data_IF_932341037070
#
_entry.id   IF_932341037070
#
_cell.length_a   1.000
_cell.length_b   1.000
_cell.length_c   1.000
_cell.angle_alpha   90.00
_cell.angle_beta   90.00
_cell.angle_gamma   90.00
#
_symmetry.space_group_name_H-M   'P 1'
#
loop_
_entity.id
_entity.type
_entity.pdbx_description
1 polymer ?
#
# COMPACT_ATOMS: atom_id res chain seq x y z
N UNK A 1 16.00 30.23 13.48
CA UNK A 1 16.19 29.47 12.70
C UNK A 1 14.83 29.19 11.99
N UNK A 2 15.00 30.06 10.78
CA UNK A 2 13.85 30.03 9.26
C UNK A 2 13.80 28.45 8.79
N UNK A 3 12.21 28.57 9.16
CA UNK A 3 11.47 27.28 7.94
C UNK A 3 10.84 27.41 7.22
N UNK A 4 11.04 26.40 6.47
CA UNK A 4 9.75 26.56 5.03
C UNK A 4 9.51 25.50 4.49
N UNK A 5 8.05 26.05 3.85
CA UNK A 5 6.94 24.34 3.92
C UNK A 5 6.63 24.36 2.47
N UNK A 6 6.23 23.73 1.66
CA UNK A 6 4.81 23.70 1.07
C UNK A 6 4.05 21.75 0.63
N UNK A 7 2.90 22.12 0.70
CA UNK A 7 1.64 20.91 0.54
C UNK A 7 1.14 20.90 -0.85
N UNK A 8 1.01 19.40 -1.22
CA UNK A 8 0.39 19.57 -2.41
C UNK A 8 -0.98 17.62 -2.03
N UNK A 9 -1.62 18.08 -3.26
CA UNK A 9 -2.45 16.15 -2.74
C UNK A 9 -1.45 14.95 -3.27
N UNK A 10 -1.93 14.20 -2.24
CA UNK A 10 -0.91 12.91 -2.87
C UNK A 10 -1.96 11.72 -2.02
N UNK A 11 -2.33 10.31 -2.61
CA UNK A 11 -2.79 9.23 -1.87
C UNK A 11 -4.42 9.38 -0.83
N UNK A 12 -5.38 10.31 -1.91
CA UNK A 12 -6.67 11.06 -1.59
C UNK A 12 -6.44 11.73 -0.15
N UNK A 13 -5.34 12.68 0.27
CA UNK A 13 -4.59 13.19 1.05
C UNK A 13 -4.17 14.12 0.87
N UNK A 14 -3.79 15.42 1.90
CA UNK A 14 -2.54 16.44 1.31
C UNK A 14 -1.38 15.73 2.05
N UNK A 15 -0.23 15.95 1.47
CA UNK A 15 1.24 16.00 1.80
C UNK A 15 2.10 16.88 2.15
N UNK A 16 2.58 17.31 3.26
CA UNK A 16 3.21 18.47 3.48
C UNK A 16 4.49 18.47 3.91
N UNK A 17 5.39 18.90 3.62
CA UNK A 17 6.88 19.09 3.65
C UNK A 17 7.51 20.41 4.27
N UNK A 18 8.19 20.39 5.69
CA UNK A 18 9.09 21.30 6.10
C UNK A 18 10.21 20.92 6.33
N UNK A 19 11.32 21.98 5.52
CA UNK A 19 12.28 22.24 5.83
C UNK A 19 12.95 22.87 7.15
N UNK A 20 14.17 22.96 7.22
CA UNK A 20 14.58 23.79 8.08
C UNK A 20 15.83 24.57 7.91
N UNK A 21 15.90 24.58 6.07
CA UNK A 21 16.87 25.14 5.58
C UNK A 21 16.37 25.13 4.42
N UNK A 22 15.53 27.07 4.22
CA UNK A 22 14.60 27.20 3.04
C UNK A 22 15.00 26.56 1.69
N UNK A 23 16.46 27.07 1.37
CA UNK A 23 17.31 26.14 0.43
C UNK A 23 16.72 24.94 -0.43
N UNK A 24 16.85 23.98 0.68
CA UNK A 24 15.96 22.44 0.18
C UNK A 24 14.84 22.24 -0.28
N UNK A 25 13.94 23.28 0.01
CA UNK A 25 12.51 23.18 0.10
C UNK A 25 12.20 22.28 -1.08
N UNK A 26 13.04 23.06 -2.52
CA UNK A 26 12.24 22.46 -4.09
C UNK A 26 12.86 20.77 -3.76
N UNK A 27 14.03 20.45 -3.57
CA UNK A 27 14.72 19.20 -3.69
C UNK A 27 13.77 18.39 -3.10
N UNK A 28 13.56 18.68 -1.55
CA UNK A 28 12.77 17.95 -0.40
C UNK A 28 11.07 17.51 -1.39
N UNK A 29 10.55 18.34 -1.61
CA UNK A 29 9.21 18.70 -2.44
C UNK A 29 9.35 17.52 -3.03
N UNK A 30 10.04 17.82 -4.29
CA UNK A 30 10.59 16.79 -5.05
C UNK A 30 10.54 15.21 -4.92
N UNK A 31 11.68 15.13 -3.99
CA UNK A 31 11.97 13.46 -3.45
C UNK A 31 10.27 12.96 -3.07
N UNK A 32 9.84 13.94 -2.11
CA UNK A 32 8.75 13.30 -1.57
C UNK A 32 7.64 13.21 -2.53
N UNK A 33 7.23 13.82 -3.76
CA UNK A 33 6.41 13.53 -4.63
C UNK A 33 6.90 12.69 -5.23
N UNK A 34 7.79 11.96 -5.55
CA UNK A 34 8.64 10.68 -6.61
C UNK A 34 8.33 9.95 -5.75
N UNK A 35 8.74 9.20 -4.36
CA UNK A 35 8.12 8.60 -3.50
C UNK A 35 6.51 8.32 -3.41
N UNK A 36 5.72 9.38 -3.14
CA UNK A 36 4.42 8.73 -2.49
C UNK A 36 4.14 8.57 -4.27
N UNK A 37 4.52 8.88 -5.40
CA UNK A 37 3.80 8.21 -6.84
C UNK A 37 4.44 7.01 -7.18
N UNK A 38 5.50 6.76 -6.66
CA UNK A 38 5.80 5.21 -6.65
C UNK A 38 5.00 4.46 -5.31
N UNK A 39 4.87 4.84 -4.60
CA UNK A 39 3.27 3.81 -3.28
C UNK A 39 2.22 3.99 -3.92
N UNK A 40 1.65 5.31 -4.44
CA UNK A 40 0.45 5.08 -5.45
C UNK A 40 0.80 4.11 -6.61
N UNK A 41 1.28 4.18 -7.44
CA UNK A 41 1.40 2.56 -8.31
C UNK A 41 1.58 1.51 -8.21
N UNK A 42 2.54 1.54 -6.59
CA UNK A 42 2.72 0.25 -6.17
C UNK A 42 1.69 -0.51 -5.95
N UNK A 43 0.61 0.59 -4.49
CA UNK A 43 -0.17 0.13 -3.35
C UNK A 43 -1.64 0.48 -4.04
N UNK A 44 -1.80 1.66 -4.80
CA UNK A 44 -3.17 2.44 -4.95
C UNK A 44 -4.72 1.27 -5.34
N UNK A 45 -5.26 1.30 -4.31
CA UNK A 45 -6.28 -0.27 -4.57
C UNK A 45 -7.68 1.34 -5.99
N UNK A 46 -7.64 2.05 -5.97
CA UNK A 46 -8.04 2.45 -6.77
C UNK A 46 -7.90 3.03 -8.14
N UNK A 47 -6.68 2.78 -8.71
CA UNK A 47 -6.04 3.20 -10.14
C UNK A 47 -5.54 1.10 -10.43
N UNK A 48 -6.09 1.15 -11.69
CA UNK A 48 -6.27 0.41 -13.00
C UNK A 48 -4.78 -0.54 -12.74
N UNK A 49 -3.91 0.48 -13.30
CA UNK A 49 -2.51 0.52 -13.14
C UNK A 49 -1.93 0.00 -12.33
N UNK A 50 -1.94 0.22 -10.74
CA UNK A 50 -1.20 0.03 -9.39
C UNK A 50 -0.99 -1.59 -9.45
N UNK A 51 0.11 -1.66 -9.17
CA UNK A 51 0.84 -3.57 -9.31
C UNK A 51 -0.25 -4.27 -8.66
N UNK A 52 -0.67 -3.39 -7.31
CA UNK A 52 -2.09 -4.19 -6.26
C UNK A 52 -2.78 -4.68 -7.15
N UNK A 53 -3.60 -3.41 -7.34
CA UNK A 53 -4.63 -4.22 -8.52
C UNK A 53 -4.22 -4.94 -9.73
N UNK A 54 -3.37 -4.99 -10.09
CA UNK A 54 -3.10 -6.20 -11.33
C UNK A 54 -3.03 -7.63 -10.58
N UNK A 55 -2.29 -7.57 -9.22
CA UNK A 55 -2.08 -8.71 -8.37
C UNK A 55 -3.33 -9.38 -7.94
N UNK A 56 -4.38 -8.33 -7.81
CA UNK A 56 -5.87 -9.24 -7.53
C UNK A 56 -6.44 -10.09 -9.08
N UNK A 57 -6.03 -9.30 -10.01
CA UNK A 57 -6.35 -10.13 -11.30
C UNK A 57 -5.52 -11.66 -11.50
N UNK A 58 -4.09 -11.81 -10.60
CA UNK A 58 -3.62 -12.79 -10.71
C UNK A 58 -3.86 -13.73 -9.58
N UNK A 59 -5.06 -13.64 -8.69
CA UNK A 59 -5.42 -14.49 -7.66
C UNK A 59 -5.23 -16.08 -7.97
N UNK A 60 -5.08 -16.19 -6.86
CA UNK A 60 -4.25 -17.99 -6.99
C UNK A 60 -2.95 -18.50 -7.41
N UNK A 61 -2.12 -17.32 -7.71
CA UNK A 61 -0.68 -17.71 -8.75
C UNK A 61 0.28 -17.19 -8.08
N UNK A 62 1.50 -17.67 -8.13
CA UNK A 62 2.58 -16.90 -7.68
C UNK A 62 2.98 -15.38 -8.22
N UNK A 63 3.07 -14.36 -7.99
CA UNK A 63 3.14 -13.08 -8.86
C UNK A 63 4.42 -12.36 -8.20
N UNK A 64 5.36 -12.52 -9.16
CA UNK A 64 6.82 -11.19 -8.24
C UNK A 64 6.29 -9.39 -8.20
N UNK A 65 6.81 -9.31 -6.94
CA UNK A 65 6.41 -7.87 -6.83
C UNK A 65 7.44 -7.13 -6.90
N UNK A 66 7.45 -5.76 -7.01
CA UNK A 66 8.11 -5.01 -6.68
C UNK A 66 9.04 -5.12 -5.32
N UNK A 67 10.47 -4.49 -5.01
CA UNK A 67 10.52 -4.18 -3.61
C UNK A 67 9.70 -3.48 -2.56
N UNK A 68 9.36 -2.27 -3.01
CA UNK A 68 7.91 -1.58 -2.33
C UNK A 68 7.11 -1.94 -2.00
N UNK A 69 6.39 -2.53 -2.83
CA UNK A 69 4.90 -3.33 -2.94
C UNK A 69 5.23 -4.31 -1.82
N UNK A 70 6.48 -5.38 -1.68
CA UNK A 70 7.07 -6.22 -1.14
C UNK A 70 6.77 -5.73 0.52
N UNK A 71 7.67 -4.61 0.58
CA UNK A 71 8.20 -3.74 2.19
C UNK A 71 6.71 -3.28 2.76
N UNK A 72 5.71 -3.01 1.50
CA UNK A 72 4.42 -2.78 2.01
C UNK A 72 3.10 -3.84 2.68
N UNK A 73 3.07 -4.68 1.94
CA UNK A 73 2.88 -5.77 2.46
C UNK A 73 3.51 -6.50 3.74
N UNK A 74 5.25 -6.57 3.70
CA UNK A 74 5.43 -6.66 4.60
C UNK A 74 4.65 -6.48 5.96
N UNK A 75 5.24 -4.54 6.21
CA UNK A 75 4.55 -3.97 6.74
C UNK A 75 2.89 -4.38 7.29
N UNK A 76 2.41 -4.07 6.40
CA UNK A 76 1.04 -4.33 6.53
C UNK A 76 0.38 -6.09 7.45
N UNK A 77 0.92 -7.22 6.90
CA UNK A 77 1.21 -8.58 7.69
C UNK A 77 1.86 -8.33 9.16
N UNK A 78 2.78 -7.91 9.42
CA UNK A 78 3.39 -7.20 10.63
C UNK A 78 2.20 -6.34 11.60
N UNK A 79 1.72 -5.76 11.24
CA UNK A 79 0.61 -4.85 11.77
C UNK A 79 -0.69 -6.09 11.79
N UNK A 80 -0.86 -6.65 11.49
CA UNK A 80 -1.92 -8.17 11.81
C UNK A 80 -2.00 -8.71 12.77
N UNK A 81 -0.55 -9.47 12.52
CA UNK A 81 0.23 -10.10 13.59
C UNK A 81 0.72 -9.21 14.96
N UNK A 82 1.01 -7.91 14.88
CA UNK A 82 0.97 -7.41 16.02
C UNK A 82 -0.65 -7.08 16.97
N UNK A 83 -0.80 -6.82 16.18
CA UNK A 83 -2.74 -6.42 16.87
C UNK A 83 -3.63 -7.67 16.58
N UNK A 84 -3.26 -8.98 16.52
CA UNK A 84 -3.86 -10.29 16.69
C UNK A 84 -5.19 -10.38 15.75
N UNK A 85 -5.11 -9.89 14.73
CA UNK A 85 -5.63 -9.37 13.44
C UNK A 85 -6.76 -8.24 13.66
N UNK A 86 -6.48 -7.27 14.42
CA UNK A 86 -7.45 -6.15 14.84
C UNK A 86 -7.09 -5.47 13.40
N UNK A 87 -5.88 -5.50 12.68
CA UNK A 87 -5.94 -5.02 11.50
C UNK A 87 -5.30 -6.05 10.45
N UNK A 88 -6.35 -6.39 8.97
CA UNK A 88 -6.61 -6.91 8.60
C UNK A 88 -6.21 -6.67 7.06
N UNK A 89 -5.05 -6.72 6.53
CA UNK A 89 -4.96 -5.89 5.05
C UNK A 89 -5.79 -6.56 3.89
N UNK A 90 -6.29 -7.96 4.52
CA UNK A 90 -7.28 -8.54 3.38
C UNK A 90 -8.88 -7.66 2.86
N UNK A 91 -9.32 -7.08 3.97
CA UNK A 91 -10.36 -6.76 4.46
C UNK A 91 -11.33 -5.76 2.84
N UNK A 92 -10.46 -5.67 1.67
CA UNK A 92 -10.82 -4.65 0.70
C UNK A 92 -11.94 -5.51 0.01
N UNK A 93 -12.19 -6.45 -0.19
CA UNK A 93 -13.54 -7.02 -0.72
C UNK A 93 -14.52 -6.50 0.38
N UNK A 94 -14.24 -6.99 1.73
CA UNK A 94 -15.40 -6.49 2.69
C UNK A 94 -15.61 -4.83 2.54
N UNK A 95 -14.59 -3.93 2.46
CA UNK A 95 -14.28 -2.42 2.13
C UNK A 95 -15.29 -2.27 1.03
N UNK A 96 -15.24 -2.86 -0.06
CA UNK A 96 -15.73 -2.50 -1.27
C UNK A 96 -17.49 -2.55 -1.47
N UNK A 97 -17.90 -4.14 -0.89
CA UNK A 97 -19.45 -4.46 -0.61
C UNK A 97 -19.84 -3.61 0.05
N UNK A 98 -19.11 -3.00 1.42
CA UNK A 98 -19.39 -1.44 2.16
C UNK A 98 -19.33 -0.38 1.15
N UNK A 99 -19.72 -0.25 -0.25
CA UNK A 99 -19.68 0.80 -0.99
C UNK A 99 -18.54 1.90 -0.71
N UNK A 100 -16.62 1.59 -0.19
CA UNK A 100 -15.71 2.25 -0.36
C UNK A 100 -15.28 1.84 -1.63
N UNK A 101 -15.71 1.40 -2.41
CA UNK A 101 -15.58 1.33 -4.03
C UNK A 101 -14.63 2.81 -4.93
N UNK A 102 -15.20 3.47 -4.26
CA UNK A 102 -14.64 5.21 -4.83
C UNK A 102 -13.72 6.05 -4.25
N UNK A 103 -13.28 6.61 -5.33
CA UNK A 103 -12.52 7.83 -4.82
C UNK A 103 -13.57 8.72 -3.51
N UNK A 104 -12.73 8.93 -2.38
CA UNK A 104 -13.26 10.15 -1.76
C UNK A 104 -13.98 11.44 -2.44
N UNK A 105 -13.32 12.02 -3.73
CA UNK A 105 -13.56 12.83 -4.02
C UNK A 105 -15.22 12.56 -5.31
N UNK A 106 -15.39 10.74 -5.03
CA UNK A 106 -16.66 10.36 -5.40
C UNK A 106 -17.86 10.39 -4.54
N UNK A 107 -17.70 10.16 -3.20
CA UNK A 107 -18.33 9.94 -2.25
C UNK A 107 -19.22 11.09 -1.49
N UNK A 108 -18.85 12.31 -2.02
CA UNK A 108 -19.87 13.83 -1.37
C UNK A 108 -21.44 13.19 -2.00
N UNK A 109 -21.59 12.13 -3.11
CA UNK A 109 -23.01 12.36 -4.01
C UNK A 109 -23.48 10.66 -3.39
N UNK A 110 -24.12 10.97 -1.85
CA UNK A 110 -24.67 9.57 -1.20
C UNK A 110 -25.57 8.75 -1.47
N UNK A 111 -25.74 8.11 -1.24
CA UNK A 111 -26.23 6.40 -0.84
C UNK A 111 -26.46 5.62 0.28
N UNK A 112 -27.46 5.34 0.69
CA UNK A 112 -28.05 4.50 1.99
C UNK A 112 -27.11 3.10 2.55
N UNK A 113 -27.02 3.06 3.42
CA UNK A 113 -26.13 2.06 4.12
C UNK A 113 -27.23 0.70 4.78
N UNK A 114 -27.00 0.18 3.61
CA UNK A 114 -27.81 -1.13 3.96
C UNK A 114 -26.68 -2.16 4.74
N UNK A 115 -26.86 -2.51 6.04
CA UNK A 115 -26.08 -3.86 6.95
C UNK A 115 -26.17 -4.94 6.57
N UNK A 116 -25.07 -5.61 5.54
CA UNK A 116 -25.13 -7.15 5.56
C UNK A 116 -23.58 -7.25 6.76
N UNK A 117 -23.63 -8.51 7.91
CA UNK A 117 -22.79 -9.14 8.01
C UNK A 117 -22.39 -10.17 7.97
N UNK A 118 -21.58 -10.61 7.09
CA UNK A 118 -21.22 -11.63 6.65
C UNK A 118 -19.76 -11.70 7.50
N UNK A 119 -19.52 -12.98 8.31
CA UNK A 119 -18.15 -13.33 8.49
C UNK A 119 -17.18 -13.72 7.51
N UNK A 120 -16.15 -13.06 7.21
CA UNK A 120 -14.95 -13.18 6.31
C UNK A 120 -14.05 -14.34 7.32
N UNK A 121 -14.13 -15.31 7.05
CA UNK A 121 -12.97 -16.54 7.34
C UNK A 121 -11.48 -15.44 7.21
N UNK A 122 -11.03 -15.30 7.81
CA UNK A 122 -9.54 -14.59 7.53
C UNK A 122 -8.52 -15.66 6.71
N UNK A 123 -8.27 -15.01 5.42
CA UNK A 123 -7.42 -15.56 4.26
C UNK A 123 -6.19 -15.27 4.89
N UNK A 124 -5.60 -16.27 5.14
CA UNK A 124 -4.12 -16.43 5.84
C UNK A 124 -3.23 -15.46 4.05
N UNK A 125 -2.47 -14.55 4.15
CA UNK A 125 -1.64 -14.14 3.44
C UNK A 125 -0.52 -14.19 3.95
N UNK A 126 0.49 -15.32 3.48
CA UNK A 126 1.93 -15.68 4.19
C UNK A 126 2.68 -14.78 3.12
N UNK A 127 3.39 -13.63 3.45
CA UNK A 127 4.63 -13.32 3.08
C UNK A 127 5.83 -13.96 3.49
N UNK A 128 5.76 -15.17 2.51
CA UNK A 128 7.51 -15.96 3.18
C UNK A 128 8.51 -14.37 2.74
N UNK A 129 9.68 -14.21 3.76
CA UNK A 129 10.67 -13.71 3.43
C UNK A 129 11.96 -14.46 3.16
N UNK A 130 12.94 -14.46 2.03
CA UNK A 130 13.93 -15.69 2.43
C UNK A 130 14.86 -14.85 2.41
N UNK A 131 15.40 -14.34 3.39
CA UNK A 131 17.26 -14.00 3.49
C UNK A 131 17.93 -14.87 3.13
N UNK A 132 18.77 -14.92 2.78
CA UNK A 132 20.03 -15.84 2.68
C UNK A 132 21.14 -15.25 2.91
N UNK A 133 21.38 -15.04 4.09
CA UNK A 133 22.70 -14.83 4.36
C UNK A 133 23.91 -15.20 3.94
N UNK A 134 24.40 -14.98 3.02
CA UNK A 134 25.73 -15.26 3.02
C UNK A 134 26.15 -13.90 1.82
N UNK A 135 27.37 -12.94 2.66
CA UNK A 135 27.78 -12.28 2.13
C UNK A 135 28.78 -12.52 1.07
N UNK A 136 28.30 -12.57 -0.47
CA UNK A 136 29.15 -12.61 -1.23
C UNK A 136 28.48 -12.44 -2.75
N UNK A 137 28.69 -11.57 -3.70
CA UNK A 137 28.71 -11.28 -4.87
C UNK A 137 27.41 -10.91 -5.28
N UNK A 138 27.28 -10.46 -6.76
CA UNK A 138 26.39 -9.93 -7.54
C UNK A 138 24.99 -10.40 -7.92
N UNK A 139 24.12 -10.21 -8.03
CA UNK A 139 22.82 -10.00 -9.05
C UNK A 139 21.85 -11.44 -9.17
N UNK A 140 20.67 -11.76 -9.27
CA UNK A 140 19.66 -10.85 -9.52
C UNK A 140 18.67 -11.08 -8.52
N UNK A 141 17.47 -9.84 -8.46
CA UNK A 141 16.68 -9.32 -7.44
C UNK A 141 15.34 -10.58 -7.95
N UNK A 142 14.81 -11.21 -6.02
CA UNK A 142 14.07 -11.86 -5.96
C UNK A 142 12.86 -12.70 -6.60
N UNK A 143 12.65 -13.72 -6.02
CA UNK A 143 12.27 -15.01 -6.41
C UNK A 143 10.98 -14.89 -5.09
N UNK A 144 9.45 -14.85 -5.25
CA UNK A 144 8.59 -14.72 -4.23
C UNK A 144 7.18 -15.75 -4.58
N UNK A 145 6.84 -16.20 -3.47
CA UNK A 145 6.00 -17.46 -3.65
C UNK A 145 4.94 -17.30 -2.50
N UNK A 146 3.31 -17.54 -2.64
CA UNK A 146 2.79 -17.12 -2.10
C UNK A 146 1.71 -18.55 -2.46
N UNK A 147 1.24 -19.09 -1.18
CA UNK A 147 0.31 -20.12 -1.33
C UNK A 147 -0.75 -19.94 -0.75
N UNK A 148 -2.22 -20.27 -1.48
CA UNK A 148 -3.60 -20.23 -0.61
C UNK A 148 -3.59 -21.23 0.61
N UNK A 149 -4.43 -20.86 1.48
CA UNK A 149 -5.28 -21.82 2.33
C UNK A 149 -6.95 -20.78 2.62
#
# INVERSE_FOLDING_TARGET
MTTASTSFRALGTTAEVLVTDPSRLSTAASLLREELDAIDLACSRFRADSEISRLHEQAGRQVRVSGLLAEALGAALRAARLTGGLVDPTVGAAVRALGYDRDFALVEAGADLGVVSEKQRSNAVRCLRTYRTDMSQDFPDSFWLVRRW
#
